data_IF_798220851104
#
_entry.id   IF_798220851104
#
_cell.length_a   1.000
_cell.length_b   1.000
_cell.length_c   1.000
_cell.angle_alpha   90.00
_cell.angle_beta   90.00
_cell.angle_gamma   90.00
#
_symmetry.space_group_name_H-M   'P 1'
#
loop_
_entity.id
_entity.type
_entity.pdbx_description
1 polymer ?
#
# COMPACT_ATOMS: atom_id res chain seq x y z
N UNK A 1 28.35 18.95 -32.10
CA UNK A 1 28.53 18.35 -30.66
C UNK A 1 28.27 19.82 -29.97
N UNK A 2 26.88 19.85 -29.46
CA UNK A 2 26.20 20.86 -28.43
C UNK A 2 26.72 21.00 -27.07
N UNK A 3 27.44 22.01 -26.60
CA UNK A 3 28.05 22.19 -24.90
C UNK A 3 26.81 22.55 -24.69
N UNK A 4 26.66 21.46 -23.86
CA UNK A 4 25.60 21.82 -22.60
C UNK A 4 26.17 22.63 -21.39
N UNK A 5 25.37 23.77 -21.48
CA UNK A 5 25.43 24.76 -20.46
C UNK A 5 25.21 24.58 -18.92
N UNK A 6 25.95 24.75 -18.04
CA UNK A 6 25.30 24.45 -17.36
C UNK A 6 24.21 25.22 -15.87
N UNK A 7 23.22 23.63 -15.56
CA UNK A 7 22.18 24.26 -15.32
C UNK A 7 22.28 25.18 -13.98
N UNK A 8 21.50 26.74 -13.96
CA UNK A 8 21.46 26.90 -12.77
C UNK A 8 21.08 26.77 -11.94
N UNK A 9 21.45 26.47 -10.22
CA UNK A 9 21.39 25.80 -9.16
C UNK A 9 20.04 26.62 -8.23
N UNK A 10 19.28 27.20 -8.75
CA UNK A 10 18.40 28.49 -7.77
C UNK A 10 16.77 27.95 -7.89
N UNK A 11 16.72 27.53 -8.86
CA UNK A 11 14.91 27.80 -9.08
C UNK A 11 14.01 26.50 -8.13
N UNK A 12 14.85 25.46 -7.43
CA UNK A 12 13.60 24.75 -7.11
C UNK A 12 13.51 24.45 -5.11
N UNK A 13 14.47 25.59 -4.61
CA UNK A 13 14.48 25.69 -3.10
C UNK A 13 13.30 26.50 -2.68
N UNK A 14 12.49 25.74 -2.12
CA UNK A 14 11.25 26.35 -1.11
C UNK A 14 11.32 27.00 -0.06
N UNK A 15 11.57 27.77 0.65
CA UNK A 15 11.45 28.63 1.51
C UNK A 15 10.08 29.07 2.41
N UNK A 16 9.77 28.50 3.77
CA UNK A 16 8.52 28.49 4.05
C UNK A 16 8.72 28.84 5.66
N UNK A 17 8.14 29.91 6.46
CA UNK A 17 7.60 29.90 7.74
C UNK A 17 7.07 29.36 8.64
N UNK A 18 7.03 28.67 9.73
CA UNK A 18 6.11 28.32 10.62
C UNK A 18 6.41 28.34 11.92
N UNK A 19 5.55 28.52 12.73
CA UNK A 19 5.27 28.38 14.07
C UNK A 19 6.02 26.91 14.66
N UNK A 20 5.83 25.51 14.23
CA UNK A 20 6.36 24.42 14.53
C UNK A 20 7.93 24.57 14.47
N UNK A 21 8.59 23.73 15.73
CA UNK A 21 9.77 23.38 15.85
C UNK A 21 10.31 21.69 14.80
N UNK A 22 11.36 22.03 13.97
CA UNK A 22 12.00 20.93 13.64
C UNK A 22 11.75 19.41 14.34
N UNK A 23 10.91 18.72 13.26
CA UNK A 23 10.35 17.28 14.69
C UNK A 23 11.89 17.02 14.79
N UNK A 24 12.85 16.70 14.25
CA UNK A 24 13.90 15.61 14.92
C UNK A 24 15.53 16.35 15.05
N UNK A 25 15.75 17.12 14.45
CA UNK A 25 16.90 17.72 15.27
C UNK A 25 16.82 19.61 15.63
N UNK A 26 16.92 20.08 16.48
CA UNK A 26 17.75 21.56 16.70
C UNK A 26 19.23 21.51 17.49
N UNK A 27 20.05 22.39 17.04
CA UNK A 27 21.21 22.78 17.49
C UNK A 27 21.24 24.84 17.79
N UNK A 28 20.81 24.31 19.11
CA UNK A 28 21.39 26.28 19.08
C UNK A 28 22.71 26.81 19.91
N UNK A 29 23.49 27.35 19.20
CA UNK A 29 24.82 27.67 19.25
C UNK A 29 24.47 29.50 19.94
N UNK A 30 25.22 29.35 21.02
CA UNK A 30 25.34 30.63 22.06
C UNK A 30 26.98 30.63 21.25
N UNK A 31 27.18 32.28 21.43
CA UNK A 31 28.94 33.22 21.45
C UNK A 31 29.12 32.70 19.16
N UNK A 32 28.17 32.30 18.62
CA UNK A 32 28.18 32.54 16.91
C UNK A 32 29.39 33.35 16.29
N UNK A 33 29.34 34.80 17.10
CA UNK A 33 30.86 35.70 16.58
C UNK A 33 32.01 34.56 16.98
N UNK A 34 32.08 33.96 18.10
CA UNK A 34 33.95 33.20 18.40
C UNK A 34 33.70 31.86 17.61
N UNK A 35 32.50 30.88 17.37
CA UNK A 35 32.62 29.94 16.16
C UNK A 35 32.91 30.64 14.85
N UNK A 36 32.50 31.58 14.22
CA UNK A 36 32.89 31.95 13.02
C UNK A 36 33.92 32.54 13.31
N UNK A 37 34.78 33.18 14.05
CA UNK A 37 36.12 33.68 14.15
C UNK A 37 37.48 32.37 14.55
N UNK A 38 36.88 31.16 15.29
CA UNK A 38 37.50 29.92 14.81
C UNK A 38 37.54 29.33 13.88
N UNK A 39 36.42 29.21 12.96
CA UNK A 39 36.77 28.46 11.84
C UNK A 39 37.30 29.47 10.85
N UNK A 40 36.66 30.51 10.56
CA UNK A 40 37.53 31.60 9.88
C UNK A 40 39.25 31.99 9.99
N UNK A 41 39.88 31.53 11.27
CA UNK A 41 41.04 31.40 11.68
C UNK A 41 41.66 29.74 11.89
N UNK A 42 41.16 28.89 11.84
CA UNK A 42 41.57 27.78 12.13
C UNK A 42 41.57 26.98 10.57
N UNK A 43 42.56 25.82 10.56
CA UNK A 43 42.29 24.56 9.30
C UNK A 43 40.64 24.26 9.46
N UNK A 44 39.76 24.33 10.29
CA UNK A 44 38.14 24.30 10.17
C UNK A 44 37.71 24.87 9.53
N UNK A 45 37.10 24.60 8.24
CA UNK A 45 35.70 25.32 7.70
C UNK A 45 35.24 25.43 8.42
N UNK A 46 34.67 24.35 9.01
CA UNK A 46 33.13 23.85 9.42
C UNK A 46 33.29 23.39 10.88
N UNK A 47 31.54 23.30 11.75
CA UNK A 47 31.43 23.29 12.87
C UNK A 47 30.61 21.81 12.54
N UNK A 48 30.79 20.28 13.14
CA UNK A 48 29.92 19.61 12.83
C UNK A 48 29.08 19.57 14.17
N UNK A 49 27.55 19.10 14.17
CA UNK A 49 27.00 18.95 15.34
C UNK A 49 27.11 17.14 15.98
N UNK A 50 26.60 17.76 17.58
CA UNK A 50 26.48 15.92 17.71
C UNK A 50 25.55 14.76 16.89
N UNK A 51 25.75 13.66 16.72
CA UNK A 51 25.03 12.61 15.80
C UNK A 51 23.48 12.76 16.29
N UNK A 52 22.21 12.83 15.51
CA UNK A 52 20.66 12.55 16.11
C UNK A 52 20.46 11.08 15.49
N UNK A 53 19.31 10.76 15.66
CA UNK A 53 18.91 9.65 15.19
C UNK A 53 17.03 9.76 14.64
N UNK A 54 17.50 10.34 13.38
CA UNK A 54 16.30 10.54 12.21
C UNK A 54 15.84 9.34 11.66
N UNK A 55 14.18 8.86 10.99
CA UNK A 55 14.20 7.62 10.38
C UNK A 55 14.88 6.24 10.57
N UNK A 56 15.64 5.93 10.97
CA UNK A 56 15.97 4.90 11.41
C UNK A 56 17.50 4.68 11.13
N UNK A 57 17.96 6.23 10.94
CA UNK A 57 19.63 6.30 10.51
C UNK A 57 19.86 7.59 11.88
N UNK A 58 21.46 7.02 11.79
CA UNK A 58 22.03 8.51 12.67
C UNK A 58 22.50 9.84 11.81
N UNK A 59 22.63 11.06 12.14
CA UNK A 59 22.85 12.04 10.96
C UNK A 59 23.43 13.02 11.92
N UNK A 60 24.31 14.15 10.87
CA UNK A 60 24.73 15.52 11.33
C UNK A 60 24.62 16.42 10.71
N UNK A 61 24.61 17.68 11.37
CA UNK A 61 23.98 19.38 10.70
C UNK A 61 26.17 19.42 10.62
N UNK A 62 26.35 20.04 9.22
CA UNK A 62 27.63 20.49 9.16
C UNK A 62 26.98 21.93 8.77
N UNK A 63 27.83 23.14 9.30
CA UNK A 63 27.66 24.74 9.37
C UNK A 63 28.92 24.83 9.16
N UNK A 64 28.73 25.60 7.94
CA UNK A 64 29.92 26.42 7.53
C UNK A 64 29.22 28.08 7.99
N UNK A 65 29.13 28.62 9.10
CA UNK A 65 29.26 30.23 9.76
C UNK A 65 29.53 31.36 8.50
N UNK A 66 30.54 30.92 8.07
CA UNK A 66 30.89 31.86 6.78
C UNK A 66 30.81 31.79 5.57
N UNK A 67 30.20 30.40 4.98
CA UNK A 67 30.20 30.24 4.03
C UNK A 67 30.80 29.03 3.38
N UNK A 68 30.45 27.78 2.42
CA UNK A 68 31.27 27.10 1.85
C UNK A 68 31.60 27.63 0.51
N UNK A 69 32.83 27.97 0.60
CA UNK A 69 33.74 28.39 -0.69
C UNK A 69 33.76 27.45 -1.80
N UNK A 70 33.81 26.41 -1.82
CA UNK A 70 34.24 25.13 -2.59
C UNK A 70 32.88 24.95 -3.34
N UNK A 71 31.56 25.67 -3.07
CA UNK A 71 30.20 25.39 -3.34
C UNK A 71 29.30 26.44 -3.35
N UNK A 72 30.41 27.73 -3.94
CA UNK A 72 29.68 28.95 -3.93
C UNK A 72 28.43 29.72 -3.09
N UNK A 73 29.27 29.42 -1.93
CA UNK A 73 28.85 29.94 -0.48
C UNK A 73 28.78 30.87 0.14
N UNK A 74 29.86 31.87 -0.63
CA UNK A 74 30.61 32.81 -0.16
C UNK A 74 29.83 34.03 -0.08
N UNK A 75 29.41 34.81 1.63
CA UNK A 75 28.41 35.47 1.75
C UNK A 75 27.00 34.86 2.55
N UNK A 76 26.64 33.81 2.51
CA UNK A 76 25.87 32.27 3.41
C UNK A 76 26.18 31.89 4.39
N UNK A 77 25.32 32.07 5.00
CA UNK A 77 25.42 30.86 6.33
C UNK A 77 24.83 29.00 4.53
N UNK A 78 25.90 28.35 5.00
CA UNK A 78 26.01 27.13 4.33
C UNK A 78 25.23 25.88 5.35
N UNK A 79 24.50 25.20 5.30
CA UNK A 79 24.11 24.34 6.38
C UNK A 79 23.96 22.59 5.45
N UNK A 80 24.54 21.93 6.10
CA UNK A 80 24.14 20.45 5.35
C UNK A 80 23.80 19.32 6.57
N UNK A 81 23.15 18.44 5.77
CA UNK A 81 23.00 17.05 6.37
C UNK A 81 24.01 15.84 6.03
N UNK A 82 24.58 15.17 6.81
CA UNK A 82 25.22 14.13 6.72
C UNK A 82 24.79 12.84 7.57
N UNK A 83 24.78 11.87 6.67
CA UNK A 83 24.50 10.51 7.30
C UNK A 83 25.82 9.92 8.45
N UNK A 84 25.54 9.92 9.45
CA UNK A 84 26.50 9.14 10.60
C UNK A 84 26.31 8.13 10.73
N UNK A 85 27.57 7.53 11.28
CA UNK A 85 27.70 6.52 12.19
C UNK A 85 27.11 4.84 10.57
N UNK A 86 28.36 5.31 9.52
CA UNK A 86 27.74 4.10 8.52
C UNK A 86 28.60 2.99 8.25
N UNK A 87 28.82 2.92 10.09
CA UNK A 87 30.14 1.64 10.34
C UNK A 87 29.09 0.87 10.30
N UNK A 88 29.18 -0.82 9.75
CA UNK A 88 28.75 -2.16 9.40
C UNK A 88 27.86 -1.96 8.05
N UNK A 89 27.56 -0.88 7.45
CA UNK A 89 26.85 -0.82 6.57
C UNK A 89 27.01 -1.75 5.12
N UNK A 90 26.62 -1.97 4.30
CA UNK A 90 26.77 -3.07 3.23
C UNK A 90 28.07 -2.53 2.05
N UNK A 91 28.82 -3.05 1.53
CA UNK A 91 29.00 -2.11 0.32
C UNK A 91 27.94 -1.83 -0.98
N UNK A 92 28.17 -0.93 -1.23
CA UNK A 92 27.22 0.04 -2.66
C UNK A 92 25.93 0.05 -1.35
N UNK A 93 25.87 0.58 -0.13
CA UNK A 93 24.45 1.14 0.69
C UNK A 93 23.97 2.26 -0.34
N UNK A 94 22.45 2.42 -0.11
CA UNK A 94 22.25 3.80 -0.84
C UNK A 94 21.20 3.79 -0.06
N UNK A 95 20.72 5.20 0.56
CA UNK A 95 19.69 5.36 1.21
C UNK A 95 19.30 6.66 0.92
N UNK A 96 18.10 6.97 0.75
CA UNK A 96 17.06 7.46 -0.56
C UNK A 96 16.19 8.56 1.14
N UNK A 97 16.62 9.84 0.60
CA UNK A 97 15.58 10.51 1.90
C UNK A 97 15.52 11.80 1.00
N UNK A 98 13.98 12.78 1.72
CA UNK A 98 14.10 14.30 1.57
C UNK A 98 14.33 14.45 3.03
N UNK A 99 14.30 15.68 2.77
CA UNK A 99 15.29 16.49 4.36
C UNK A 99 15.12 18.22 4.13
N UNK A 100 14.77 18.64 4.97
CA UNK A 100 14.55 20.06 5.20
C UNK A 100 15.05 20.38 6.57
N UNK A 101 16.03 22.00 6.50
CA UNK A 101 16.83 22.47 7.04
C UNK A 101 15.82 23.51 7.76
N UNK A 102 16.05 24.27 8.83
CA UNK A 102 16.06 25.14 9.32
C UNK A 102 16.49 26.24 10.10
N UNK A 103 16.70 27.41 10.10
CA UNK A 103 16.94 28.79 11.06
C UNK A 103 15.52 29.33 11.70
N UNK A 104 16.22 29.16 13.31
CA UNK A 104 14.72 30.11 14.09
C UNK A 104 14.96 31.54 13.86
N UNK A 105 14.01 32.50 13.78
CA UNK A 105 13.23 33.94 14.10
C UNK A 105 13.18 33.71 15.59
N UNK A 106 13.82 34.23 16.46
CA UNK A 106 13.43 34.69 17.82
C UNK A 106 12.80 35.94 18.40
N UNK A 107 12.65 36.62 17.26
CA UNK A 107 12.15 37.92 17.78
C UNK A 107 9.88 37.47 17.18
N UNK A 108 9.91 36.49 15.99
CA UNK A 108 8.49 36.36 16.21
C UNK A 108 8.04 34.61 16.27
N UNK A 109 9.17 34.22 16.76
CA UNK A 109 9.07 32.74 17.21
C UNK A 109 8.23 31.83 16.17
N UNK A 110 8.92 31.53 14.85
CA UNK A 110 8.95 31.33 14.19
C UNK A 110 10.21 30.24 13.79
N UNK A 111 10.29 29.48 12.78
CA UNK A 111 11.02 28.58 12.19
C UNK A 111 11.27 28.59 10.32
N UNK A 112 11.99 29.59 9.64
CA UNK A 112 12.44 29.36 8.41
C UNK A 112 12.55 27.92 7.93
N UNK A 113 12.34 27.83 7.21
CA UNK A 113 12.23 26.07 6.70
C UNK A 113 13.00 26.28 5.26
N UNK A 114 13.74 25.52 4.43
CA UNK A 114 14.61 25.58 3.37
C UNK A 114 14.51 23.82 2.96
N UNK A 115 13.99 23.65 1.59
CA UNK A 115 13.82 22.66 1.80
C UNK A 115 13.56 22.43 -0.17
N UNK A 116 14.06 21.39 -0.53
CA UNK A 116 13.74 21.11 -2.39
C UNK A 116 12.94 20.62 -2.74
N UNK A 117 12.16 19.69 -1.61
CA UNK A 117 11.19 18.65 -2.18
C UNK A 117 11.61 16.89 -2.80
N UNK A 118 13.37 17.66 -2.89
CA UNK A 118 13.88 16.31 -4.01
C UNK A 118 14.69 14.96 -3.05
N UNK A 119 14.04 13.88 -3.71
CA UNK A 119 14.89 12.77 -2.54
C UNK A 119 16.33 12.94 -3.00
N UNK A 120 16.74 12.75 -2.30
CA UNK A 120 18.28 12.82 -1.86
C UNK A 120 18.66 11.82 -1.59
N UNK A 121 19.37 10.91 -2.63
CA UNK A 121 20.40 9.81 -2.42
C UNK A 121 21.49 9.47 -1.65
N UNK A 122 21.87 9.04 -0.68
CA UNK A 122 22.63 8.87 0.15
C UNK A 122 23.69 8.17 0.22
N UNK A 123 24.84 7.75 -0.07
CA UNK A 123 26.04 6.70 -0.34
C UNK A 123 27.47 7.14 0.01
N UNK A 124 28.63 6.17 0.09
CA UNK A 124 29.64 6.14 0.58
C UNK A 124 30.13 7.31 -0.27
N UNK A 125 29.78 7.94 -1.62
CA UNK A 125 30.48 8.79 -2.42
C UNK A 125 29.83 10.08 -2.04
N UNK A 126 28.92 9.94 -1.63
CA UNK A 126 27.28 11.36 -1.80
C UNK A 126 26.99 10.82 -0.38
N UNK A 127 27.70 11.34 0.83
CA UNK A 127 26.97 10.97 2.27
C UNK A 127 26.36 12.39 2.81
N UNK A 128 26.62 14.01 1.97
CA UNK A 128 26.39 15.27 2.53
C UNK A 128 25.07 15.83 1.50
N UNK A 129 24.40 16.59 1.79
CA UNK A 129 23.18 16.60 1.01
C UNK A 129 23.06 18.03 1.69
N UNK A 130 22.35 19.06 0.80
CA UNK A 130 22.18 21.00 1.90
C UNK A 130 22.34 21.92 0.87
N UNK A 131 22.65 23.26 1.67
CA UNK A 131 22.23 24.17 0.48
C UNK A 131 23.18 25.14 0.75
N UNK A 132 24.57 25.33 -0.12
CA UNK A 132 25.40 26.08 -0.10
C UNK A 132 25.28 27.86 0.42
N UNK A 133 23.97 28.04 -0.45
CA UNK A 133 23.48 29.37 0.12
C UNK A 133 22.45 29.51 0.92
N UNK A 134 22.18 28.82 2.14
CA UNK A 134 21.15 28.93 2.80
C UNK A 134 20.37 30.01 2.90
N UNK A 135 21.10 30.99 3.91
CA UNK A 135 20.71 32.23 3.95
C UNK A 135 21.72 33.23 4.18
N UNK A 136 21.53 34.34 3.31
CA UNK A 136 22.60 35.24 3.44
C UNK A 136 22.84 36.03 4.72
N UNK A 137 24.68 35.89 4.48
CA UNK A 137 25.10 36.42 6.22
C UNK A 137 24.50 38.12 6.07
N UNK A 138 24.28 39.03 5.43
CA UNK A 138 23.52 40.08 5.64
C UNK A 138 22.06 40.02 6.20
N UNK A 139 21.25 38.82 5.90
CA UNK A 139 19.67 38.83 6.48
C UNK A 139 20.42 38.06 8.05
N UNK A 140 20.97 37.22 7.95
CA UNK A 140 21.65 36.18 9.79
C UNK A 140 21.35 37.37 10.22
N UNK A 141 23.01 38.32 9.99
CA UNK A 141 23.23 39.08 10.92
C UNK A 141 22.43 40.45 11.15
N UNK A 142 21.17 40.39 10.91
CA UNK A 142 20.55 41.96 10.71
C UNK A 142 19.88 41.66 11.83
N UNK A 143 19.94 41.78 13.41
CA UNK A 143 18.86 41.51 14.32
C UNK A 143 17.41 41.95 14.00
N UNK A 144 17.08 42.63 13.27
CA UNK A 144 15.65 42.92 13.03
C UNK A 144 15.21 41.65 12.25
N UNK A 145 15.77 40.68 11.88
CA UNK A 145 15.48 39.21 11.42
C UNK A 145 15.33 38.38 12.39
N UNK A 146 15.57 38.36 13.84
CA UNK A 146 15.66 37.45 14.43
C UNK A 146 16.44 36.13 14.62
N UNK A 147 17.07 36.04 13.40
CA UNK A 147 18.29 34.46 13.44
C UNK A 147 19.13 34.70 14.28
N UNK A 148 19.84 35.85 14.77
CA UNK A 148 21.09 36.20 15.21
C UNK A 148 20.78 36.91 16.62
N UNK A 149 20.47 36.57 17.77
CA UNK A 149 19.96 37.42 18.94
C UNK A 149 20.73 36.88 19.97
N UNK A 150 21.29 38.35 20.50
CA UNK A 150 22.52 37.77 21.38
C UNK A 150 23.44 37.05 21.48
N UNK A 151 24.54 37.26 20.11
CA UNK A 151 25.16 36.09 19.67
C UNK A 151 24.52 35.17 19.78
N UNK A 152 23.74 34.45 19.34
CA UNK A 152 22.79 32.82 19.67
C UNK A 152 21.88 32.87 18.75
N UNK A 153 21.97 31.84 18.26
CA UNK A 153 21.23 31.11 16.66
C UNK A 153 20.64 29.51 16.97
N UNK A 154 19.86 29.30 16.37
CA UNK A 154 19.49 28.06 15.99
C UNK A 154 19.19 27.53 14.92
N UNK A 155 19.85 26.58 14.61
CA UNK A 155 19.65 25.72 13.40
C UNK A 155 18.73 24.23 13.63
N UNK A 156 17.77 23.55 12.46
CA UNK A 156 17.49 22.19 12.99
C UNK A 156 17.34 21.60 11.67
N UNK A 157 16.83 20.43 11.59
CA UNK A 157 16.58 19.55 10.64
C UNK A 157 15.63 18.54 10.88
N UNK A 158 14.57 18.24 9.01
CA UNK A 158 13.99 17.32 9.56
C UNK A 158 14.33 16.16 8.34
N UNK A 159 14.47 14.75 8.43
CA UNK A 159 14.97 13.65 7.57
C UNK A 159 13.87 12.63 7.53
N UNK A 160 13.23 12.60 6.20
CA UNK A 160 12.37 11.22 5.99
C UNK A 160 12.72 10.83 5.07
N UNK A 161 13.11 9.26 5.47
CA UNK A 161 13.91 8.03 4.80
C UNK A 161 12.84 7.52 3.95
N UNK A 162 12.76 7.35 2.63
CA UNK A 162 11.60 6.85 1.57
C UNK A 162 12.49 5.22 1.57
N UNK A 163 11.83 4.18 1.87
CA UNK A 163 12.20 2.91 1.83
C UNK A 163 11.02 2.36 0.62
N UNK A 164 12.02 1.72 -0.45
CA UNK A 164 11.43 1.25 -1.98
C UNK A 164 10.41 -0.34 -1.60
N UNK A 165 9.94 -0.33 -0.34
CA UNK A 165 9.56 -1.33 0.46
C UNK A 165 8.17 -1.61 -0.07
N UNK A 166 7.21 -0.86 -1.31
CA UNK A 166 5.90 -0.62 -1.78
C UNK A 166 5.15 -1.87 -1.79
N UNK A 167 3.79 -2.08 -0.95
CA UNK A 167 3.08 -2.99 -1.23
C UNK A 167 1.73 -2.84 -2.36
N UNK A 168 1.98 -3.57 -3.21
CA UNK A 168 1.04 -4.20 -4.06
C UNK A 168 0.26 -5.02 -4.06
N UNK A 169 -0.92 -5.43 -5.07
CA UNK A 169 -1.41 -6.69 -5.65
C UNK A 169 -1.03 -7.20 -6.54
N UNK A 170 -1.13 -8.42 -7.30
CA UNK A 170 -1.56 -8.84 -8.22
C UNK A 170 -2.86 -9.51 -8.48
N UNK A 171 -3.54 -8.94 -9.24
CA UNK A 171 -5.28 -9.33 -9.47
C UNK A 171 -4.69 -10.31 -11.09
N UNK A 172 -5.45 -11.81 -11.37
CA UNK A 172 -5.98 -12.43 -12.19
C UNK A 172 -7.13 -12.78 -12.27
N UNK A 173 -7.35 -13.56 -13.76
CA UNK A 173 -8.38 -14.83 -13.63
C UNK A 173 -8.73 -15.89 -13.93
N UNK A 174 -8.72 -16.85 -13.71
CA UNK A 174 -8.74 -18.07 -14.27
C UNK A 174 -9.58 -18.17 -14.98
N UNK A 175 -9.69 -18.84 -15.86
CA UNK A 175 -10.64 -19.94 -16.67
C UNK A 175 -10.59 -21.26 -17.03
N UNK A 176 -11.81 -21.54 -17.19
CA UNK A 176 -12.15 -23.22 -16.63
C UNK A 176 -10.90 -24.19 -15.80
N UNK A 177 -11.23 -23.14 -14.32
CA UNK A 177 -10.49 -24.18 -13.49
C UNK A 177 -10.28 -25.53 -13.52
N UNK A 178 -9.09 -26.08 -13.16
CA UNK A 178 -9.09 -27.59 -13.18
C UNK A 178 -9.83 -27.81 -12.03
N UNK A 179 -11.30 -29.11 -12.57
CA UNK A 179 -12.06 -29.96 -11.63
C UNK A 179 -13.44 -28.64 -11.03
N UNK A 180 -13.33 -27.32 -11.79
CA UNK A 180 -14.54 -26.89 -11.82
C UNK A 180 -15.85 -27.60 -12.61
N UNK A 181 -16.04 -28.98 -12.70
CA UNK A 181 -17.21 -29.39 -12.47
C UNK A 181 -17.62 -29.96 -11.51
N UNK A 182 -18.50 -30.26 -10.63
CA UNK A 182 -19.14 -30.63 -9.49
C UNK A 182 -20.63 -31.60 -9.75
N UNK A 183 -20.57 -32.81 -9.53
CA UNK A 183 -21.43 -33.62 -9.93
C UNK A 183 -22.06 -34.39 -8.32
N UNK A 184 -23.68 -33.66 -8.41
CA UNK A 184 -23.93 -34.31 -7.14
C UNK A 184 -24.69 -35.58 -7.52
N UNK A 185 -25.00 -36.50 -7.17
CA UNK A 185 -26.09 -37.61 -7.29
C UNK A 185 -27.21 -37.64 -6.35
N UNK A 186 -28.01 -37.11 -6.38
CA UNK A 186 -29.28 -37.47 -5.04
C UNK A 186 -30.03 -38.60 -4.97
N UNK A 187 -29.51 -39.19 -4.45
CA UNK A 187 -30.26 -40.57 -4.43
C UNK A 187 -31.55 -40.63 -3.52
N UNK A 188 -32.59 -41.42 -3.50
CA UNK A 188 -34.03 -41.44 -2.80
C UNK A 188 -34.47 -40.10 -3.26
N UNK A 189 -34.51 -39.23 -4.25
CA UNK A 189 -35.18 -38.15 -4.15
C UNK A 189 -36.71 -38.02 -3.19
N UNK A 190 -37.51 -38.94 -3.84
CA UNK A 190 -39.12 -39.14 -3.16
C UNK A 190 -39.13 -38.69 -1.87
N UNK A 191 -37.78 -38.97 -1.01
CA UNK A 191 -37.57 -39.62 0.17
C UNK A 191 -37.27 -38.26 1.02
N UNK A 192 -37.05 -36.98 0.03
CA UNK A 192 -36.54 -36.08 0.71
C UNK A 192 -37.44 -35.15 1.57
N UNK A 193 -37.07 -35.46 2.90
CA UNK A 193 -38.13 -34.32 3.69
C UNK A 193 -37.98 -33.26 4.13
N UNK A 194 -36.18 -32.87 4.21
CA UNK A 194 -35.85 -32.28 5.09
C UNK A 194 -35.73 -30.46 4.50
N UNK A 195 -35.90 -29.18 4.81
CA UNK A 195 -36.07 -28.36 4.22
C UNK A 195 -34.68 -28.07 3.07
N UNK A 196 -33.59 -28.46 3.00
CA UNK A 196 -32.27 -28.62 2.23
C UNK A 196 -31.51 -29.14 2.61
N UNK A 197 -30.65 -29.81 1.48
CA UNK A 197 -29.73 -31.24 1.85
C UNK A 197 -28.26 -30.28 1.14
N UNK A 198 -27.12 -30.49 1.60
CA UNK A 198 -25.96 -30.29 0.94
C UNK A 198 -25.48 -31.81 0.22
N UNK A 199 -24.58 -30.81 -0.71
CA UNK A 199 -23.94 -32.33 -1.19
C UNK A 199 -22.22 -32.63 -0.35
N UNK A 200 -21.35 -33.51 -0.91
CA UNK A 200 -20.01 -33.08 -0.55
C UNK A 200 -19.51 -31.72 -0.84
N UNK A 201 -18.51 -31.80 -0.71
CA UNK A 201 -17.61 -30.33 -0.70
C UNK A 201 -16.96 -30.95 -1.45
N UNK A 202 -16.53 -30.10 -2.98
CA UNK A 202 -15.83 -30.18 -3.80
C UNK A 202 -14.82 -29.04 -3.53
N UNK A 203 -13.61 -29.80 -4.18
CA UNK A 203 -12.43 -28.79 -3.57
C UNK A 203 -12.27 -27.87 -5.64
N UNK A 204 -12.48 -26.67 -6.45
CA UNK A 204 -12.14 -26.25 -7.25
C UNK A 204 -11.43 -25.12 -7.08
N UNK A 205 -10.77 -24.87 -8.29
CA UNK A 205 -10.03 -23.68 -8.16
C UNK A 205 -8.82 -22.96 -7.12
N UNK A 206 -8.56 -23.73 -5.99
CA UNK A 206 -8.20 -23.58 -4.67
C UNK A 206 -9.29 -23.22 -3.33
N UNK A 207 -10.61 -23.85 -4.17
CA UNK A 207 -11.63 -23.31 -3.00
C UNK A 207 -12.75 -24.21 -2.90
N UNK A 208 -13.01 -24.68 -1.38
CA UNK A 208 -14.19 -25.25 -1.06
C UNK A 208 -15.56 -24.95 -1.29
N UNK A 209 -16.25 -25.91 -2.33
CA UNK A 209 -17.70 -25.67 -2.57
C UNK A 209 -18.62 -26.50 -2.27
N UNK A 210 -19.87 -26.27 -2.04
CA UNK A 210 -20.85 -26.84 -1.38
C UNK A 210 -21.94 -27.06 -2.68
N UNK A 211 -22.96 -27.83 -3.03
CA UNK A 211 -24.05 -27.72 -4.07
C UNK A 211 -25.19 -27.47 -2.00
N UNK A 212 -26.11 -26.77 -2.55
CA UNK A 212 -27.15 -26.75 -1.59
C UNK A 212 -28.77 -26.66 -2.77
N UNK A 213 -29.99 -27.96 -1.82
CA UNK A 213 -31.05 -27.85 -3.11
C UNK A 213 -31.83 -27.90 -1.66
N UNK A 214 -32.83 -27.25 -2.12
CA UNK A 214 -34.25 -27.21 -1.52
C UNK A 214 -35.04 -27.74 -2.40
N UNK A 215 -35.72 -29.01 -2.40
CA UNK A 215 -36.21 -30.54 -3.12
C UNK A 215 -37.86 -29.67 -2.95
N UNK A 216 -37.96 -28.86 -1.62
CA UNK A 216 -39.76 -28.63 -1.86
C UNK A 216 -39.67 -26.73 -1.79
N UNK A 217 -38.79 -26.80 -2.33
CA UNK A 217 -38.28 -25.02 -2.59
C UNK A 217 -37.92 -23.97 -0.81
N UNK A 218 -37.16 -22.85 -1.57
CA UNK A 218 -36.58 -22.25 -0.64
C UNK A 218 -38.12 -20.65 -0.12
N UNK A 219 -38.23 -20.51 1.10
CA UNK A 219 -38.83 -19.23 1.72
C UNK A 219 -40.07 -19.31 0.81
N UNK A 220 -40.36 -18.36 0.03
CA UNK A 220 -41.79 -17.84 -1.01
C UNK A 220 -42.06 -18.73 -2.06
N UNK A 221 -41.12 -19.52 -2.23
CA UNK A 221 -41.34 -20.69 -3.43
C UNK A 221 -41.34 -21.86 -2.95
N UNK A 222 -41.88 -22.36 -1.77
CA UNK A 222 -42.24 -23.39 -0.97
C UNK A 222 -43.17 -24.40 -1.68
N UNK A 223 -43.17 -25.87 -1.99
CA UNK A 223 -44.33 -26.32 -2.68
C UNK A 223 -44.66 -25.94 -4.21
N UNK A 224 -44.02 -24.98 -4.71
CA UNK A 224 -44.17 -24.35 -6.25
C UNK A 224 -42.58 -24.57 -7.22
N UNK A 225 -41.37 -24.65 -6.45
CA UNK A 225 -39.91 -24.41 -7.06
C UNK A 225 -39.00 -25.45 -6.26
N UNK A 226 -38.40 -26.34 -6.98
CA UNK A 226 -37.04 -26.69 -6.31
C UNK A 226 -36.14 -25.45 -6.09
N UNK A 227 -35.38 -24.96 -5.27
CA UNK A 227 -34.17 -24.16 -5.49
C UNK A 227 -33.00 -24.67 -5.06
N UNK A 228 -32.23 -23.93 -6.15
CA UNK A 228 -30.61 -24.58 -5.97
C UNK A 228 -29.62 -23.62 -5.90
N UNK A 229 -28.56 -23.70 -5.17
CA UNK A 229 -27.37 -22.87 -4.47
C UNK A 229 -26.18 -23.34 -4.85
N UNK A 230 -25.08 -22.57 -5.01
CA UNK A 230 -24.12 -22.88 -4.73
C UNK A 230 -23.57 -22.38 -3.48
N UNK A 231 -22.90 -22.77 -2.37
CA UNK A 231 -22.16 -22.11 -1.28
C UNK A 231 -20.54 -22.19 -0.92
N UNK A 232 -19.89 -21.46 -1.02
CA UNK A 232 -18.27 -21.19 -0.70
C UNK A 232 -18.19 -21.65 0.74
N UNK A 233 -17.81 -22.54 0.93
CA UNK A 233 -17.52 -23.22 2.29
C UNK A 233 -16.71 -23.00 3.32
N UNK A 234 -15.18 -22.71 2.37
CA UNK A 234 -14.10 -22.10 3.80
C UNK A 234 -14.27 -20.58 2.84
N UNK A 235 -15.05 -19.91 3.50
CA UNK A 235 -15.11 -18.62 3.36
C UNK A 235 -14.48 -17.78 4.58
N UNK A 236 -14.98 -18.51 5.62
CA UNK A 236 -14.45 -17.72 6.90
C UNK A 236 -12.94 -17.79 7.14
N UNK A 237 -12.18 -18.83 6.69
CA UNK A 237 -10.77 -18.50 6.23
C UNK A 237 -10.27 -17.60 5.86
N UNK A 238 -10.71 -16.96 5.57
CA UNK A 238 -10.01 -15.48 4.78
C UNK A 238 -10.26 -13.79 5.37
N UNK A 239 -9.63 -13.34 5.49
CA UNK A 239 -9.46 -12.32 6.45
C UNK A 239 -10.53 -11.48 5.99
N UNK A 240 -11.05 -10.05 6.87
CA UNK A 240 -11.86 -9.31 6.35
C UNK A 240 -11.33 -8.53 4.96
N UNK A 241 -12.54 -8.22 4.23
CA UNK A 241 -12.44 -7.69 2.81
C UNK A 241 -12.28 -8.34 1.99
N UNK A 242 -11.57 -9.86 2.21
CA UNK A 242 -11.91 -10.57 1.35
C UNK A 242 -12.71 -10.94 0.33
N UNK A 243 -12.34 -10.73 -0.98
CA UNK A 243 -13.71 -10.91 -2.44
C UNK A 243 -13.37 -11.98 -3.21
N UNK A 244 -14.06 -12.56 -3.45
CA UNK A 244 -14.32 -13.53 -4.95
C UNK A 244 -14.56 -13.97 -6.00
N UNK A 245 -14.35 -12.96 -6.94
CA UNK A 245 -15.43 -13.34 -7.86
C UNK A 245 -15.30 -14.10 -9.12
N UNK A 246 -16.24 -14.88 -9.16
CA UNK A 246 -16.66 -16.24 -9.92
C UNK A 246 -17.90 -15.90 -10.69
N UNK A 247 -17.61 -16.83 -11.77
CA UNK A 247 -18.32 -16.93 -13.47
C UNK A 247 -19.15 -18.57 -12.89
N UNK A 248 -20.31 -18.71 -12.54
CA UNK A 248 -20.52 -20.09 -12.18
C UNK A 248 -22.16 -21.00 -13.34
N UNK A 249 -22.09 -21.84 -13.78
CA UNK A 249 -23.72 -22.70 -13.72
C UNK A 249 -23.89 -24.03 -13.20
N UNK A 250 -25.17 -23.13 -12.27
CA UNK A 250 -25.93 -24.17 -11.57
C UNK A 250 -26.91 -25.22 -12.69
N UNK A 251 -26.78 -26.35 -12.50
CA UNK A 251 -27.38 -27.51 -13.94
C UNK A 251 -28.12 -29.01 -13.56
N UNK A 252 -29.51 -28.94 -13.45
CA UNK A 252 -29.95 -30.25 -13.05
C UNK A 252 -30.26 -30.82 -15.04
N UNK A 253 -29.48 -32.25 -14.43
CA UNK A 253 -29.70 -32.94 -15.72
C UNK A 253 -30.89 -33.50 -15.72
N UNK A 254 -31.23 -33.21 -17.62
CA UNK A 254 -31.86 -34.55 -18.07
C UNK A 254 -31.00 -35.40 -18.30
N UNK A 255 -31.07 -36.56 -17.82
CA UNK A 255 -30.31 -37.93 -17.83
C UNK A 255 -30.99 -38.90 -19.57
N UNK A 256 -31.09 -38.32 -19.62
CA UNK A 256 -31.75 -39.20 -21.69
C UNK A 256 -31.30 -38.22 -22.65
N UNK A 257 -31.60 -37.00 -22.71
CA UNK A 257 -32.09 -36.43 -23.96
C UNK A 257 -31.35 -35.07 -24.12
N UNK A 258 -30.49 -35.12 -22.44
CA UNK A 258 -29.00 -33.82 -22.58
C UNK A 258 -30.17 -32.64 -22.92
N UNK A 259 -31.18 -32.35 -22.77
CA UNK A 259 -31.91 -31.13 -22.59
C UNK A 259 -32.47 -30.68 -20.86
N UNK A 260 -30.70 -30.45 -20.60
CA UNK A 260 -30.50 -29.88 -18.78
C UNK A 260 -31.24 -28.39 -19.02
N UNK A 261 -31.46 -27.98 -17.42
CA UNK A 261 -32.04 -27.28 -16.51
C UNK A 261 -30.88 -26.09 -16.37
N UNK A 262 -30.54 -24.87 -16.58
CA UNK A 262 -29.06 -24.48 -15.89
C UNK A 262 -29.37 -23.06 -15.75
N UNK A 263 -28.43 -22.64 -15.12
CA UNK A 263 -28.44 -20.64 -14.92
C UNK A 263 -26.98 -20.73 -14.79
N UNK A 264 -26.62 -19.59 -15.57
CA UNK A 264 -25.33 -19.39 -15.21
C UNK A 264 -25.19 -17.60 -14.04
N UNK A 265 -24.19 -17.52 -13.37
CA UNK A 265 -24.71 -16.35 -12.61
C UNK A 265 -22.58 -15.68 -12.57
N UNK A 266 -22.60 -14.49 -12.18
CA UNK A 266 -21.49 -13.93 -11.75
C UNK A 266 -21.67 -13.36 -10.21
N UNK A 267 -21.01 -13.16 -9.53
CA UNK A 267 -21.21 -13.39 -7.92
C UNK A 267 -19.68 -12.65 -7.75
N UNK A 268 -19.81 -11.77 -6.23
CA UNK A 268 -18.79 -11.53 -5.40
C UNK A 268 -19.10 -12.13 -3.63
N UNK A 269 -18.00 -13.25 -4.27
CA UNK A 269 -18.71 -13.93 -2.70
C UNK A 269 -17.63 -13.22 -1.57
N UNK A 270 -18.31 -13.63 -0.67
CA UNK A 270 -17.08 -12.61 0.77
C UNK A 270 -17.87 -12.99 2.37
N UNK A 271 -16.85 -12.65 3.15
CA UNK A 271 -17.46 -13.80 4.55
C UNK A 271 -18.62 -13.48 4.75
N UNK A 272 -19.69 -12.68 4.33
CA UNK A 272 -21.25 -12.48 4.56
C UNK A 272 -22.47 -12.70 3.46
N UNK A 273 -21.29 -12.98 2.17
CA UNK A 273 -22.12 -13.56 0.86
C UNK A 273 -21.43 -14.65 0.68
N UNK A 274 -21.70 -16.04 0.94
CA UNK A 274 -21.25 -17.09 0.94
C UNK A 274 -21.89 -18.10 0.02
N UNK A 275 -23.16 -17.62 -0.49
CA UNK A 275 -23.97 -18.20 -1.30
C UNK A 275 -24.89 -17.68 -1.97
N UNK A 276 -25.03 -18.23 -3.46
CA UNK A 276 -25.95 -17.63 -4.47
C UNK A 276 -26.68 -18.95 -5.08
N UNK A 277 -27.51 -18.60 -5.95
CA UNK A 277 -28.67 -19.64 -6.93
C UNK A 277 -30.19 -19.05 -6.82
N UNK A 278 -30.96 -19.70 -7.10
CA UNK A 278 -32.34 -19.57 -7.85
C UNK A 278 -33.23 -20.17 -6.94
N UNK A 279 -34.00 -19.33 -6.33
CA UNK A 279 -35.14 -20.01 -5.58
C UNK A 279 -36.20 -20.58 -5.96
N UNK A 280 -36.23 -20.27 -7.64
CA UNK A 280 -37.11 -20.90 -8.65
C UNK A 280 -36.27 -21.73 -9.80
N UNK A 281 -36.01 -22.51 -9.62
CA UNK A 281 -35.01 -23.09 -10.56
C UNK A 281 -35.61 -23.90 -11.70
N UNK A 282 -36.65 -24.51 -10.89
CA UNK A 282 -37.33 -25.41 -11.79
C UNK A 282 -38.37 -25.88 -11.02
N UNK A 283 -39.71 -25.79 -11.61
CA UNK A 283 -40.72 -25.81 -11.09
C UNK A 283 -41.23 -27.25 -10.53
N UNK A 284 -42.00 -27.90 -9.38
CA UNK A 284 -42.20 -29.13 -9.11
C UNK A 284 -43.18 -29.86 -10.09
N UNK A 285 -43.93 -29.22 -10.55
CA UNK A 285 -44.60 -30.01 -11.72
C UNK A 285 -43.85 -30.57 -12.52
N UNK A 286 -42.56 -29.68 -13.26
CA UNK A 286 -41.92 -30.01 -14.42
C UNK A 286 -40.58 -31.12 -13.64
N UNK A 287 -39.75 -31.24 -13.11
CA UNK A 287 -39.20 -31.94 -12.15
C UNK A 287 -39.46 -32.88 -11.79
N UNK A 288 -41.12 -33.38 -11.56
CA UNK A 288 -41.80 -34.74 -10.78
C UNK A 288 -42.77 -35.36 -12.52
N UNK A 289 -42.25 -34.24 -13.39
CA UNK A 289 -43.02 -35.02 -14.74
C UNK A 289 -41.88 -35.95 -15.25
N UNK A 290 -42.45 -37.29 -15.13
CA UNK A 290 -41.50 -38.70 -15.82
C UNK A 290 -41.36 -38.27 -17.14
N UNK A 291 -42.01 -37.50 -18.46
CA UNK A 291 -41.56 -37.25 -19.68
C UNK A 291 -40.11 -36.66 -19.61
N UNK A 292 -40.09 -35.58 -18.79
CA UNK A 292 -38.91 -34.67 -18.68
C UNK A 292 -37.51 -35.39 -18.00
N UNK A 293 -37.49 -36.56 -17.96
CA UNK A 293 -36.15 -37.03 -17.71
C UNK A 293 -35.22 -36.67 -16.38
N UNK A 294 -35.51 -35.38 -15.74
CA UNK A 294 -34.52 -35.09 -14.72
C UNK A 294 -34.41 -35.97 -13.75
N UNK A 295 -35.54 -36.74 -13.30
CA UNK A 295 -35.46 -38.04 -12.16
C UNK A 295 -35.32 -39.52 -13.14
N UNK A 296 -34.49 -40.47 -12.80
CA UNK A 296 -34.23 -41.37 -13.03
C UNK A 296 -34.18 -42.16 -11.79
N UNK A 297 -34.48 -43.14 -12.07
CA UNK A 297 -34.45 -44.22 -10.98
C UNK A 297 -34.49 -43.37 -9.53
N UNK A 298 -35.17 -42.44 -9.27
CA UNK A 298 -35.28 -42.39 -8.21
C UNK A 298 -34.02 -41.65 -7.70
N UNK A 299 -33.38 -41.23 -8.86
CA UNK A 299 -31.85 -39.97 -8.10
C UNK A 299 -32.13 -38.77 -9.25
N UNK A 300 -31.94 -37.75 -8.75
CA UNK A 300 -31.77 -36.40 -9.53
C UNK A 300 -30.01 -36.02 -9.76
N UNK A 301 -29.97 -35.54 -10.70
CA UNK A 301 -28.36 -35.32 -10.99
C UNK A 301 -28.19 -33.56 -11.01
N UNK A 302 -27.36 -33.52 -10.40
CA UNK A 302 -27.36 -31.57 -10.44
C UNK A 302 -25.58 -31.64 -10.27
N UNK A 303 -25.30 -30.57 -11.32
CA UNK A 303 -23.93 -30.18 -11.46
C UNK A 303 -23.60 -28.83 -10.96
N UNK A 304 -22.42 -28.34 -10.56
CA UNK A 304 -22.20 -26.74 -10.36
C UNK A 304 -20.90 -26.98 -11.92
N UNK A 305 -20.62 -25.83 -12.16
CA UNK A 305 -19.61 -25.62 -13.38
C UNK A 305 -18.62 -24.46 -13.51
N UNK A 306 -17.94 -24.98 -12.41
CA UNK A 306 -17.13 -23.26 -12.50
C UNK A 306 -16.65 -22.78 -13.71
N UNK A 307 -16.59 -21.47 -14.57
CA UNK A 307 -16.04 -21.29 -16.01
C UNK A 307 -14.95 -20.13 -15.19
N UNK A 308 -14.93 -19.38 -14.35
CA UNK A 308 -14.31 -18.38 -13.95
C UNK A 308 -13.79 -18.10 -12.69
N UNK A 309 -12.73 -17.91 -12.15
CA UNK A 309 -12.56 -17.08 -10.71
C UNK A 309 -11.84 -15.86 -10.79
N UNK A 310 -11.60 -14.82 -9.77
CA UNK A 310 -10.47 -14.41 -9.22
C UNK A 310 -9.42 -15.07 -8.74
N UNK A 311 -8.16 -14.41 -8.93
CA UNK A 311 -7.09 -14.90 -7.82
C UNK A 311 -6.63 -13.63 -7.39
N UNK A 312 -6.37 -13.51 -6.55
CA UNK A 312 -5.61 -11.61 -5.66
C UNK A 312 -4.21 -12.51 -5.04
N UNK A 313 -3.05 -12.45 -5.00
CA UNK A 313 -2.23 -12.45 -4.60
C UNK A 313 -1.07 -10.73 -4.00
N UNK A 314 -0.31 -11.01 -3.52
CA UNK A 314 0.72 -10.04 -2.89
C UNK A 314 1.94 -10.01 -3.86
N UNK A 315 1.99 -8.77 -4.84
CA UNK A 315 3.39 -8.64 -5.81
C UNK A 315 4.15 -8.67 -5.48
N UNK A 316 4.92 -8.97 -5.33
CA UNK A 316 6.74 -9.53 -4.80
C UNK A 316 7.45 -8.34 -5.08
#
# INVERSE_FOLDING_TARGET
MMKKEPRSHGEDTVREERHVAPAHYSMKIDSFSLLSDMVANSYLEQYESREFDASGYKWKLVLYPNGDKSRNGDGYISLYLVIADTTGFPPGWEINAIFKLFVYDQLQDKYLTIGDGRLRRFCAIMNKWGFPQMLPLSTFNNASNGYLIGDSCVFGAEVFVVKSEGKGEHFSMIKDPSDGTFTWEVQYFSGLTGEFYYSQVYLAGGHEWKLKLFPNGHIKQRGKYLSLFVELDDCTNYHTGWKLFVEFTLRIKDQVQSQHREKTFHHWFNGSENDLGWVSFISLTDIKNPLKNFIVNDTLIVEGVLHRLSVLKDLA
#
